data_IF_315745816026
#
_entry.id   IF_315745816026
#
_cell.length_a   1.000
_cell.length_b   1.000
_cell.length_c   1.000
_cell.angle_alpha   90.00
_cell.angle_beta   90.00
_cell.angle_gamma   90.00
#
_symmetry.space_group_name_H-M   'P 1'
#
loop_
_entity.id
_entity.type
_entity.pdbx_description
1 polymer ?
#
# COMPACT_ATOMS: atom_id res chain seq x y z
N UNK A 1 -3.12 -10.12 -2.56
CA UNK A 1 -4.32 -10.16 -3.54
C UNK A 1 -4.44 -11.61 -3.62
N UNK A 2 -5.62 -12.07 -4.43
CA UNK A 2 -5.80 -13.56 -4.29
C UNK A 2 -6.46 -13.65 -5.93
N UNK A 3 -5.68 -14.57 -6.99
CA UNK A 3 -5.97 -14.77 -8.74
C UNK A 3 -5.59 -16.60 -8.38
N UNK A 4 -6.96 -16.79 -9.00
CA UNK A 4 -6.91 -18.59 -8.91
C UNK A 4 -6.50 -18.82 -7.82
N UNK A 5 -6.84 -19.07 -6.85
CA UNK A 5 -5.57 -19.60 -5.94
C UNK A 5 -4.65 -19.33 -4.84
N UNK A 6 -3.77 -18.19 -5.71
CA UNK A 6 -2.67 -17.79 -5.93
C UNK A 6 -2.71 -16.68 -4.95
N UNK A 7 -1.64 -16.31 -4.02
CA UNK A 7 -1.64 -15.06 -3.34
C UNK A 7 -0.41 -14.03 -3.29
N UNK A 8 -0.50 -13.12 -3.92
CA UNK A 8 0.05 -12.16 -3.86
C UNK A 8 0.45 -10.94 -3.06
N UNK A 9 1.55 -10.42 -2.63
CA UNK A 9 2.01 -9.20 -1.76
C UNK A 9 2.48 -8.74 -2.82
N UNK A 10 2.17 -7.30 -2.90
CA UNK A 10 2.35 -6.17 -3.61
C UNK A 10 2.84 -5.11 -2.69
N UNK A 11 4.05 -4.42 -3.37
CA UNK A 11 4.96 -3.00 -1.80
C UNK A 11 5.50 -2.52 -3.31
N UNK A 12 5.93 -1.24 -2.49
CA UNK A 12 7.18 -0.69 -3.34
C UNK A 12 7.77 -1.37 -3.43
N UNK A 13 8.90 -0.81 -4.32
CA UNK A 13 9.95 -2.12 -4.96
C UNK A 13 10.85 -1.65 -4.05
N UNK A 14 11.21 -0.57 -3.65
CA UNK A 14 12.43 -0.31 -2.87
C UNK A 14 12.18 -0.58 -1.32
N UNK A 15 10.90 -1.40 -1.06
CA UNK A 15 10.73 -2.16 0.38
C UNK A 15 10.87 -3.96 0.02
N UNK A 16 10.67 -4.33 -0.92
CA UNK A 16 10.68 -5.47 -1.49
C UNK A 16 12.63 -6.19 -1.76
N UNK A 17 13.26 -4.50 -2.43
CA UNK A 17 14.64 -4.93 -2.86
C UNK A 17 15.61 -5.58 -1.99
N UNK A 18 15.26 -5.38 -0.62
CA UNK A 18 16.54 -6.20 0.55
C UNK A 18 15.94 -7.42 0.59
N UNK A 19 14.78 -8.11 -0.40
CA UNK A 19 14.94 -9.57 -0.03
C UNK A 19 15.97 -10.18 -1.78
N UNK A 20 16.18 -9.53 -2.22
CA UNK A 20 17.18 -9.49 -3.47
C UNK A 20 18.47 -10.00 -2.94
N UNK A 21 19.29 -9.49 -1.87
CA UNK A 21 20.26 -9.34 -0.94
C UNK A 21 20.42 -10.54 0.51
N UNK A 22 18.66 -11.08 -0.17
CA UNK A 22 18.82 -12.07 1.12
C UNK A 22 18.42 -11.54 2.76
N UNK A 23 18.02 -10.50 2.60
CA UNK A 23 17.61 -9.83 3.87
C UNK A 23 16.19 -10.20 3.99
N UNK A 24 15.83 -11.03 5.69
CA UNK A 24 14.41 -11.54 6.20
C UNK A 24 14.02 -10.69 6.28
N UNK A 25 12.89 -10.33 5.14
CA UNK A 25 11.52 -9.62 5.90
C UNK A 25 10.83 -10.36 6.39
N UNK A 26 10.00 -9.74 7.35
CA UNK A 26 8.82 -9.98 8.69
C UNK A 26 8.11 -9.08 8.32
N UNK A 27 6.82 -9.87 8.36
CA UNK A 27 5.64 -8.53 8.37
C UNK A 27 4.52 -9.35 9.83
N UNK A 28 3.92 -8.52 10.64
CA UNK A 28 3.46 -8.61 11.86
C UNK A 28 1.78 -8.65 11.40
N UNK A 29 1.59 -10.19 11.63
CA UNK A 29 0.13 -10.97 11.33
C UNK A 29 -0.47 -10.14 12.96
N UNK A 30 -0.19 -9.85 13.85
CA UNK A 30 -0.35 -9.26 15.34
C UNK A 30 0.83 -8.58 15.80
N UNK A 31 0.60 -8.17 17.30
CA UNK A 31 1.47 -7.66 18.52
C UNK A 31 2.65 -8.64 18.67
N UNK A 32 2.20 -9.96 18.19
CA UNK A 32 2.91 -10.95 18.50
C UNK A 32 4.03 -12.33 17.88
N UNK A 33 2.35 -12.33 16.71
CA UNK A 33 2.99 -12.92 15.58
C UNK A 33 3.35 -12.45 14.21
N UNK A 34 5.19 -13.01 14.56
CA UNK A 34 5.98 -12.29 13.14
C UNK A 34 6.00 -13.59 12.10
N UNK A 35 5.84 -13.30 11.08
CA UNK A 35 5.72 -14.39 9.59
C UNK A 35 6.67 -13.94 9.05
N UNK A 36 8.21 -14.69 8.85
CA UNK A 36 9.05 -14.81 8.47
C UNK A 36 8.49 -15.31 6.66
N UNK A 37 8.95 -13.77 5.58
CA UNK A 37 8.27 -14.11 4.10
C UNK A 37 9.77 -15.24 3.84
N UNK A 38 8.99 -16.47 3.29
CA UNK A 38 9.59 -17.93 3.15
C UNK A 38 9.37 -18.03 1.80
N UNK A 39 10.25 -18.77 0.63
CA UNK A 39 9.64 -19.38 -0.73
C UNK A 39 8.74 -18.65 -1.10
N UNK A 40 9.38 -17.40 -1.88
CA UNK A 40 8.67 -16.52 -2.82
C UNK A 40 9.47 -16.34 -4.29
N UNK A 41 8.37 -16.43 -4.96
CA UNK A 41 9.18 -15.13 -6.47
C UNK A 41 8.70 -14.44 -6.42
N UNK A 42 10.06 -13.22 -6.58
CA UNK A 42 9.79 -12.14 -6.27
C UNK A 42 10.14 -11.28 -7.86
N UNK A 43 9.36 -10.19 -8.11
CA UNK A 43 9.25 -9.82 -9.42
C UNK A 43 9.38 -7.59 -9.38
N UNK A 44 10.61 -7.28 -9.15
CA UNK A 44 10.39 -5.70 -9.26
C UNK A 44 10.29 -4.85 -10.57
N UNK A 45 10.07 -3.69 -10.22
CA UNK A 45 9.62 -2.80 -11.71
C UNK A 45 10.24 -1.36 -11.03
N UNK A 46 11.65 -0.98 -11.27
CA UNK A 46 12.56 0.12 -10.25
C UNK A 46 12.42 1.45 -10.92
N UNK A 47 11.54 1.07 -12.44
CA UNK A 47 10.86 2.77 -12.94
C UNK A 47 9.74 3.19 -12.25
N UNK A 48 9.11 1.96 -11.61
CA UNK A 48 7.64 2.64 -11.26
C UNK A 48 7.56 2.50 -9.52
N UNK A 49 8.84 1.85 -9.14
CA UNK A 49 8.58 1.62 -7.81
C UNK A 49 7.55 0.75 -7.06
N UNK A 50 7.68 -0.42 -8.14
CA UNK A 50 6.83 -1.45 -7.64
C UNK A 50 7.08 -2.64 -7.55
N UNK A 51 6.91 -3.89 -6.90
CA UNK A 51 7.08 -4.89 -6.78
C UNK A 51 5.95 -5.90 -6.04
N UNK A 52 6.23 -7.07 -6.91
CA UNK A 52 5.27 -8.25 -6.23
C UNK A 52 5.82 -9.82 -5.96
N UNK A 53 5.93 -10.04 -4.62
CA UNK A 53 6.04 -11.49 -4.28
C UNK A 53 4.41 -12.31 -4.67
N UNK A 54 4.94 -13.37 -5.76
CA UNK A 54 4.03 -14.93 -5.60
C UNK A 54 4.02 -15.39 -4.00
N UNK A 55 3.03 -15.90 -3.49
CA UNK A 55 3.81 -16.45 -2.27
C UNK A 55 3.80 -17.65 -2.10
N UNK A 56 3.66 -18.61 -1.23
CA UNK A 56 3.68 -19.69 -1.27
C UNK A 56 2.43 -20.04 -0.23
N UNK A 57 1.83 -21.34 -0.23
CA UNK A 57 1.05 -21.71 0.07
C UNK A 57 1.00 -21.63 1.96
N UNK A 58 2.24 -21.63 2.55
CA UNK A 58 2.47 -21.35 4.06
C UNK A 58 2.69 -19.89 4.34
N UNK A 59 2.77 -19.22 3.37
CA UNK A 59 3.05 -17.67 3.70
C UNK A 59 1.43 -17.06 3.05
N UNK A 60 0.25 -17.96 2.58
CA UNK A 60 -0.83 -17.53 2.23
C UNK A 60 -1.42 -16.93 3.19
N UNK A 61 -2.26 -15.72 3.14
CA UNK A 61 -3.76 -15.75 4.11
C UNK A 61 -4.87 -16.59 3.66
N UNK A 62 -5.75 -16.32 4.81
CA UNK A 62 -6.29 -16.45 5.34
C UNK A 62 -5.55 -16.16 6.70
N UNK A 63 -5.66 -15.18 7.71
CA UNK A 63 -4.99 -14.82 8.91
C UNK A 63 -6.08 -14.27 9.66
N UNK A 64 -7.32 -15.82 9.91
CA UNK A 64 -8.11 -15.64 10.31
C UNK A 64 -8.32 -14.77 11.92
N UNK A 65 -7.42 -15.27 13.13
CA UNK A 65 -7.18 -14.83 14.29
C UNK A 65 -7.44 -13.02 14.18
N UNK A 66 -7.17 -12.37 12.85
CA UNK A 66 -6.95 -10.53 12.94
C UNK A 66 -7.51 -10.36 12.02
N UNK A 67 -8.14 -11.43 11.47
CA UNK A 67 -9.24 -10.72 10.32
C UNK A 67 -9.01 -10.40 9.08
N UNK A 68 -7.26 -10.51 8.39
CA UNK A 68 -6.69 -10.27 7.51
C UNK A 68 -6.63 -11.45 6.60
N UNK A 69 -7.57 -10.83 5.33
CA UNK A 69 -7.71 -11.54 4.05
C UNK A 69 -7.18 -11.17 3.18
N UNK A 70 -6.94 -11.54 1.60
CA UNK A 70 -6.73 -11.53 0.60
C UNK A 70 -7.32 -10.15 -0.19
N UNK A 71 -6.98 -9.34 -0.57
CA UNK A 71 -8.31 -8.84 -1.29
C UNK A 71 -8.19 -9.71 -2.96
N UNK A 72 -9.37 -9.74 -3.19
CA UNK A 72 -9.60 -10.52 -4.94
C UNK A 72 -9.32 -9.62 -5.78
N UNK A 73 -8.96 -10.19 -6.53
CA UNK A 73 -7.77 -9.80 -7.82
C UNK A 73 -8.74 -8.62 -8.85
N UNK A 74 -10.17 -8.70 -8.51
CA UNK A 74 -11.33 -8.10 -9.02
C UNK A 74 -11.22 -6.04 -8.40
N UNK A 75 -10.72 -6.36 -6.86
CA UNK A 75 -10.34 -5.02 -6.74
C UNK A 75 -9.29 -4.15 -7.42
N UNK A 76 -8.46 -4.41 -8.22
CA UNK A 76 -7.46 -3.80 -8.88
C UNK A 76 -7.98 -3.17 -10.31
N UNK A 77 -8.78 -2.52 -10.54
CA UNK A 77 -9.57 -1.99 -11.87
C UNK A 77 -8.13 -1.62 -12.58
N UNK A 78 -7.80 -2.30 -13.53
CA UNK A 78 -6.88 -1.79 -15.03
C UNK A 78 -6.91 -0.15 -15.34
N UNK A 79 -8.50 0.19 -15.38
CA UNK A 79 -8.97 1.60 -16.14
C UNK A 79 -9.32 2.46 -14.87
N UNK A 80 -9.92 2.60 -13.38
CA UNK A 80 -10.19 3.32 -13.30
C UNK A 80 -8.89 4.10 -12.70
N UNK A 81 -8.61 4.97 -13.63
CA UNK A 81 -7.98 6.29 -13.48
C UNK A 81 -8.16 7.34 -12.38
N UNK A 82 -7.19 7.03 -11.26
CA UNK A 82 -7.17 8.36 -10.37
C UNK A 82 -7.36 9.80 -11.30
N UNK A 83 -9.03 10.10 -11.17
CA UNK A 83 -9.12 11.42 -11.78
C UNK A 83 -8.94 12.62 -10.39
N UNK A 84 -8.98 14.02 -11.21
CA UNK A 84 -9.07 15.10 -10.35
C UNK A 84 -10.03 14.59 -9.74
N UNK A 85 -10.45 15.73 -8.40
CA UNK A 85 -11.17 15.26 -7.23
C UNK A 85 -11.69 14.28 -6.74
N UNK A 86 -11.08 13.00 -6.76
CA UNK A 86 -11.32 12.11 -6.00
C UNK A 86 -10.54 12.20 -4.56
N UNK A 87 -11.51 11.30 -3.71
CA UNK A 87 -11.14 10.97 -2.67
C UNK A 87 -10.12 9.72 -2.27
N UNK A 88 -9.06 9.90 -1.98
CA UNK A 88 -8.57 8.62 -1.59
C UNK A 88 -8.20 8.40 -0.02
N UNK A 89 -8.19 6.84 0.19
CA UNK A 89 -8.13 6.47 1.17
C UNK A 89 -6.42 5.89 1.01
N UNK A 90 -5.61 6.70 2.45
CA UNK A 90 -4.19 5.56 2.54
C UNK A 90 -4.31 5.10 3.71
N UNK A 91 -3.83 3.87 3.70
CA UNK A 91 -3.68 3.03 4.93
C UNK A 91 -1.92 2.64 5.05
N UNK A 92 -1.29 3.05 6.42
CA UNK A 92 -0.21 2.42 6.50
C UNK A 92 0.31 1.92 7.56
N UNK A 93 1.47 1.58 8.07
CA UNK A 93 1.81 1.69 9.48
C UNK A 93 2.79 2.41 9.82
N UNK A 94 2.70 3.78 9.90
CA UNK A 94 4.24 5.09 10.40
C UNK A 94 4.87 4.54 11.30
N UNK A 95 6.62 4.45 10.73
CA UNK A 95 7.57 3.81 12.57
C UNK A 95 6.91 4.71 13.41
N UNK A 96 6.72 5.94 13.45
CA UNK A 96 6.27 6.56 14.52
C UNK A 96 4.80 6.31 15.63
N UNK A 97 4.25 5.78 14.85
CA UNK A 97 3.32 4.30 15.26
C UNK A 97 4.06 3.19 16.04
N UNK A 98 5.11 2.76 16.14
CA UNK A 98 5.70 1.45 16.05
C UNK A 98 6.63 1.64 17.26
N UNK A 99 6.07 1.27 18.45
CA UNK A 99 6.62 1.16 20.06
C UNK A 99 7.16 -0.48 20.19
N UNK A 100 8.24 -0.36 20.47
CA UNK A 100 9.00 -1.74 20.84
C UNK A 100 8.94 -1.75 22.36
N UNK A 101 7.81 -2.35 22.59
CA UNK A 101 7.78 -2.94 24.27
C UNK A 101 9.32 -4.06 24.28
N UNK A 102 9.73 -3.39 26.03
CA UNK A 102 10.67 -4.49 26.18
C UNK A 102 10.10 -5.62 27.36
N UNK A 103 9.05 -5.74 27.30
CA UNK A 103 8.39 -6.39 28.56
C UNK A 103 7.26 -6.89 28.37
N UNK A 104 6.56 -8.12 27.72
CA UNK A 104 7.07 -8.59 26.86
C UNK A 104 8.10 -7.70 25.79
N UNK A 105 8.65 -8.26 24.94
CA UNK A 105 8.98 -8.32 23.61
C UNK A 105 8.57 -8.14 22.18
N UNK A 106 7.63 -7.02 22.66
CA UNK A 106 6.27 -7.02 21.62
C UNK A 106 6.25 -6.33 20.57
N UNK A 107 5.41 -5.87 19.26
CA UNK A 107 6.05 -4.48 18.41
C UNK A 107 4.68 -4.36 18.82
N UNK A 108 4.40 -3.30 19.36
CA UNK A 108 3.10 -2.61 19.12
C UNK A 108 3.11 -2.04 17.76
N UNK A 109 2.19 -2.25 17.26
CA UNK A 109 2.09 -1.21 15.67
C UNK A 109 0.43 -0.78 15.32
N UNK A 110 0.51 0.12 15.19
CA UNK A 110 -0.73 1.02 14.72
C UNK A 110 -1.21 1.70 13.43
N UNK A 111 -2.19 0.97 12.78
CA UNK A 111 -2.10 1.74 11.45
C UNK A 111 -2.80 2.84 11.06
N UNK A 112 -1.92 3.65 10.68
CA UNK A 112 -2.66 4.62 10.16
C UNK A 112 -3.63 4.98 8.99
N UNK A 113 -4.45 5.81 8.91
CA UNK A 113 -5.65 5.54 8.04
C UNK A 113 -5.80 7.18 8.32
N UNK A 114 -6.12 7.94 6.85
CA UNK A 114 -6.45 9.27 6.61
C UNK A 114 -6.72 9.50 5.31
N UNK A 115 -7.79 10.58 4.89
CA UNK A 115 -8.60 10.73 3.73
C UNK A 115 -7.75 12.15 3.17
N UNK A 116 -7.58 11.80 1.96
CA UNK A 116 -7.00 12.96 1.05
C UNK A 116 -7.44 13.31 -0.17
N UNK A 117 -7.12 14.17 -1.30
CA UNK A 117 -8.09 14.70 -2.29
C UNK A 117 -6.70 14.45 -3.69
N UNK A 118 -6.53 13.71 -4.76
CA UNK A 118 -5.49 14.44 -5.70
C UNK A 118 -4.79 15.79 -5.86
N UNK A 119 -3.64 15.57 -5.73
CA UNK A 119 -2.93 17.14 -6.33
C UNK A 119 -3.28 17.58 -7.85
N UNK A 120 -3.43 19.05 -7.35
CA UNK A 120 -3.43 19.59 -8.99
C UNK A 120 -2.88 19.35 -10.19
N UNK A 121 -3.14 19.66 -11.39
CA UNK A 121 -2.34 19.44 -12.43
C UNK A 121 -1.12 20.08 -12.78
N UNK A 122 -1.07 21.68 -11.86
CA UNK A 122 0.31 22.15 -12.03
C UNK A 122 1.12 21.05 -11.02
N UNK A 123 0.84 20.45 -10.38
CA UNK A 123 1.94 19.76 -9.37
C UNK A 123 2.65 18.78 -10.49
N UNK A 124 1.82 18.21 -10.78
CA UNK A 124 2.45 17.25 -11.79
C UNK A 124 3.45 17.69 -12.84
N UNK A 125 2.65 19.01 -13.49
CA UNK A 125 4.01 19.54 -14.23
C UNK A 125 5.09 20.09 -13.19
N UNK A 126 4.90 20.27 -12.26
CA UNK A 126 6.08 21.04 -11.47
C UNK A 126 7.00 20.20 -10.97
N UNK A 127 6.64 18.92 -10.97
CA UNK A 127 7.25 17.86 -10.42
C UNK A 127 7.66 16.80 -11.47
N UNK A 128 7.29 17.20 -12.79
CA UNK A 128 7.97 16.22 -14.02
C UNK A 128 7.22 15.08 -13.78
N UNK A 129 6.18 14.88 -13.43
CA UNK A 129 5.43 13.39 -13.09
C UNK A 129 4.70 12.97 -14.62
N UNK A 130 4.83 11.72 -14.96
CA UNK A 130 3.21 11.42 -15.82
C UNK A 130 2.17 10.92 -15.03
N UNK A 131 1.68 11.33 -14.97
CA UNK A 131 -0.26 11.49 -14.81
C UNK A 131 -0.67 9.88 -15.02
N UNK A 132 0.01 9.09 -16.32
CA UNK A 132 -0.30 7.90 -16.28
C UNK A 132 0.14 6.65 -15.42
N UNK A 133 1.07 6.95 -15.12
CA UNK A 133 2.04 6.35 -14.25
C UNK A 133 1.83 6.01 -13.04
N UNK A 134 1.57 7.58 -12.31
CA UNK A 134 1.53 8.08 -10.76
C UNK A 134 0.49 8.99 -10.87
N UNK A 135 -0.07 8.68 -9.28
CA UNK A 135 -1.07 9.63 -9.11
C UNK A 135 -0.36 10.66 -7.71
N UNK A 136 -0.64 11.79 -7.71
CA UNK A 136 0.41 12.88 -6.76
C UNK A 136 -1.33 13.03 -6.11
N UNK A 137 -1.18 13.00 -4.89
CA UNK A 137 -2.11 13.16 -3.46
C UNK A 137 -1.68 14.13 -2.47
N UNK A 138 -2.47 15.30 -2.20
CA UNK A 138 -1.75 16.07 -1.87
C UNK A 138 -1.34 15.89 -0.11
N UNK A 139 -0.89 16.27 0.88
CA UNK A 139 -0.30 15.93 1.91
C UNK A 139 -0.02 16.75 2.97
N UNK A 140 -1.09 17.35 3.83
CA UNK A 140 -0.83 18.49 4.71
C UNK A 140 -1.31 17.61 6.12
N UNK A 141 -0.14 17.43 6.91
CA UNK A 141 -0.03 16.97 8.36
C UNK A 141 -1.02 17.30 9.11
N UNK A 142 -1.35 18.83 9.39
CA UNK A 142 -2.21 19.64 10.35
C UNK A 142 -3.65 19.43 9.48
N UNK A 143 -3.79 18.88 8.48
CA UNK A 143 -5.36 18.85 7.99
C UNK A 143 -5.75 17.49 7.17
N UNK A 144 -5.39 16.46 8.20
CA UNK A 144 -5.68 15.10 8.08
C UNK A 144 -7.11 14.58 8.55
N UNK A 145 -8.02 14.16 8.08
CA UNK A 145 -9.35 13.79 8.69
C UNK A 145 -9.43 12.42 8.88
N UNK A 146 -9.87 12.24 10.08
CA UNK A 146 -9.82 10.39 10.44
C UNK A 146 -11.36 9.82 9.45
N UNK A 147 -11.97 8.89 9.86
CA UNK A 147 -13.44 8.41 9.43
C UNK A 147 -14.32 8.96 9.90
N UNK A 148 -13.92 9.71 10.94
CA UNK A 148 -15.24 10.36 11.46
C UNK A 148 -15.45 11.95 11.75
N UNK A 149 -14.64 12.30 10.29
CA UNK A 149 -13.72 13.73 10.02
C UNK A 149 -13.36 14.47 10.95
N UNK A 150 -12.75 13.96 11.81
CA UNK A 150 -12.20 14.88 12.70
C UNK A 150 -11.06 15.22 12.24
N UNK A 151 -10.63 16.92 12.77
CA UNK A 151 -9.18 17.26 12.47
C UNK A 151 -8.00 16.64 13.67
N UNK A 152 -7.09 15.69 12.52
CA UNK A 152 -6.02 15.22 13.82
C UNK A 152 -4.60 15.33 12.93
N UNK A 153 -3.85 15.68 13.72
CA UNK A 153 -2.12 15.16 12.96
C UNK A 153 -1.83 14.23 12.49
N UNK A 154 -1.61 14.03 11.63
CA UNK A 154 -1.17 12.75 11.00
C UNK A 154 0.50 12.71 12.03
N UNK A 155 1.21 11.63 11.81
CA UNK A 155 2.32 11.17 12.33
C UNK A 155 3.14 11.08 10.67
N UNK A 156 4.37 11.64 10.89
CA UNK A 156 5.46 11.43 9.93
C UNK A 156 5.14 9.98 9.31
N UNK A 157 5.06 9.89 7.65
CA UNK A 157 4.37 9.13 7.17
C UNK A 157 5.61 7.93 6.53
N UNK A 158 7.51 8.29 7.09
CA UNK A 158 7.99 6.63 6.81
C UNK A 158 7.55 5.88 7.58
N UNK A 159 7.71 4.71 6.29
CA UNK A 159 6.94 3.19 6.80
C UNK A 159 5.99 3.11 5.95
N UNK A 160 5.13 4.33 5.64
CA UNK A 160 3.70 3.88 4.87
C UNK A 160 4.13 3.89 3.73
N UNK A 161 5.43 3.25 2.91
CA UNK A 161 5.32 2.99 1.35
C UNK A 161 5.40 1.62 1.48
N UNK A 162 4.67 0.93 0.39
CA UNK A 162 4.32 0.02 -0.23
C UNK A 162 2.46 -0.34 0.60
N UNK A 163 1.86 0.56 0.88
CA UNK A 163 0.92 0.64 1.30
C UNK A 163 -0.28 0.99 0.25
N UNK A 164 -1.63 0.01 0.41
CA UNK A 164 -2.63 0.06 -0.83
C UNK A 164 -2.99 1.38 -0.86
N UNK A 165 -3.51 2.11 -1.75
CA UNK A 165 -4.06 3.44 -1.61
C UNK A 165 -5.68 3.11 -2.35
N UNK A 166 -6.51 3.31 -1.83
CA UNK A 166 -7.85 3.05 -2.11
C UNK A 166 -9.08 4.12 -2.59
N UNK A 167 -9.98 3.92 -3.33
CA UNK A 167 -11.02 5.06 -3.80
C UNK A 167 -11.71 5.17 -2.57
N UNK A 168 -11.73 6.40 -1.87
CA UNK A 168 -12.73 6.83 -1.28
C UNK A 168 -14.51 6.88 -1.64
N UNK A 169 -15.11 5.59 -1.84
CA UNK A 169 -16.96 5.93 -2.41
C UNK A 169 -17.79 6.45 -1.37
N UNK A 170 -18.26 7.88 -2.15
CA UNK A 170 -19.07 8.35 -1.04
C UNK A 170 -20.50 7.23 -0.97
N UNK A 171 -20.92 7.43 0.58
CA UNK A 171 -22.19 7.02 0.96
C UNK A 171 -22.23 5.01 0.89
N UNK A 172 -21.22 4.47 1.03
CA UNK A 172 -20.80 3.47 1.98
C UNK A 172 -20.18 3.30 2.86
N UNK A 173 -20.46 2.11 3.40
CA UNK A 173 -20.23 2.00 4.86
C UNK A 173 -19.00 0.97 4.13
N UNK A 174 -18.33 1.11 4.85
CA UNK A 174 -17.37 -0.12 4.45
C UNK A 174 -17.48 -1.32 4.08
N UNK A 175 -17.66 -1.75 2.95
CA UNK A 175 -18.19 -2.90 2.98
C UNK A 175 -16.91 -3.81 2.04
N UNK A 176 -16.33 -5.00 2.41
CA UNK A 176 -14.79 -5.54 2.25
C UNK A 176 -14.88 -5.58 0.80
N UNK A 177 -16.03 -6.12 0.07
CA UNK A 177 -16.33 -6.41 -1.31
C UNK A 177 -16.56 -5.34 -2.17
N UNK A 178 -16.42 -3.77 -2.04
CA UNK A 178 -16.36 -3.02 -2.59
C UNK A 178 -14.80 -1.94 -2.15
N UNK A 179 -13.61 -2.78 -1.55
CA UNK A 179 -12.35 -2.11 -1.72
C UNK A 179 -11.92 -1.81 -3.24
N UNK A 180 -11.87 -0.88 -3.94
CA UNK A 180 -11.00 -0.15 -5.14
C UNK A 180 -9.57 0.16 -4.55
N UNK A 181 -8.45 -0.52 -5.42
CA UNK A 181 -7.48 -0.09 -5.11
C UNK A 181 -6.80 0.76 -6.04
N UNK A 182 -6.38 1.50 -5.93
CA UNK A 182 -5.93 2.36 -7.22
C UNK A 182 -4.42 2.49 -7.31
N UNK A 183 -3.84 2.18 -6.33
CA UNK A 183 -2.00 2.09 -6.63
C UNK A 183 -1.44 1.87 -5.21
N UNK A 184 -0.31 2.17 -5.42
CA UNK A 184 0.18 1.66 -4.05
C UNK A 184 1.28 3.14 -3.88
N UNK A 185 1.49 3.67 -2.26
CA UNK A 185 2.08 4.54 -1.71
C UNK A 185 3.29 4.08 -2.11
N UNK A 186 4.23 4.78 -3.04
CA UNK A 186 5.73 4.58 -3.12
C UNK A 186 6.39 5.72 -2.31
N UNK A 187 6.19 6.72 -2.17
CA UNK A 187 7.21 7.96 -2.12
C UNK A 187 6.21 9.05 -0.89
N UNK A 188 6.67 9.23 0.11
CA UNK A 188 6.42 10.77 0.53
C UNK A 188 6.95 11.90 0.57
N UNK A 189 7.23 12.80 -0.24
CA UNK A 189 7.55 14.37 -0.72
C UNK A 189 7.09 15.32 0.47
N UNK A 190 8.19 15.34 1.73
CA UNK A 190 7.89 16.25 2.90
C UNK A 190 8.01 17.60 2.39
N UNK A 191 8.41 17.94 1.47
CA UNK A 191 9.15 19.07 0.69
C UNK A 191 8.01 19.72 0.25
N UNK A 192 7.74 19.18 -0.67
CA UNK A 192 6.05 19.48 -1.93
C UNK A 192 5.11 18.99 -1.20
N UNK A 193 5.09 18.68 0.50
CA UNK A 193 3.42 18.14 1.00
C UNK A 193 2.99 17.04 0.12
N UNK A 194 3.59 16.12 -0.95
CA UNK A 194 2.71 15.07 -1.77
C UNK A 194 3.22 13.79 -1.53
N UNK A 195 1.86 12.97 -1.31
CA UNK A 195 2.28 11.60 -1.44
C UNK A 195 2.32 11.03 -3.19
N UNK A 196 3.18 10.02 -3.62
CA UNK A 196 3.69 9.90 -4.86
C UNK A 196 2.97 8.44 -4.71
N UNK A 197 1.84 8.00 -5.58
CA UNK A 197 1.54 6.63 -5.74
C UNK A 197 1.34 5.71 -7.32
N UNK A 198 2.05 4.82 -7.34
CA UNK A 198 2.16 4.26 -8.28
C UNK A 198 1.00 3.42 -8.72
N UNK A 199 0.71 3.66 -10.33
CA UNK A 199 -0.94 2.93 -10.48
C UNK A 199 -0.65 1.37 -10.34
N UNK A 200 -2.00 1.15 -9.94
CA UNK A 200 -2.38 -0.62 -9.47
C UNK A 200 -1.55 -0.90 -11.26
N UNK A 201 -1.87 -0.90 -12.00
CA UNK A 201 -1.76 -1.12 -13.43
C UNK A 201 -0.42 -1.65 -13.41
N UNK A 202 0.43 -1.44 -13.05
CA UNK A 202 1.94 -1.57 -13.04
C UNK A 202 1.88 -2.53 -11.88
N UNK A 203 1.01 -2.78 -10.46
CA UNK A 203 1.25 -4.28 -10.13
C UNK A 203 0.50 -5.02 -10.72
N UNK A 204 -0.71 -5.14 -11.43
CA UNK A 204 -1.07 -5.99 -12.48
C UNK A 204 -0.34 -6.74 -13.66
N UNK A 205 0.25 -5.88 -13.99
CA UNK A 205 1.45 -6.07 -15.05
C UNK A 205 2.49 -7.13 -14.49
N UNK A 206 3.08 -6.91 -13.13
CA UNK A 206 3.59 -7.58 -12.54
C UNK A 206 3.56 -8.97 -12.00
N UNK A 207 1.83 -9.03 -11.40
CA UNK A 207 1.45 -10.05 -11.38
C UNK A 207 1.06 -11.26 -12.45
N UNK A 208 1.10 -10.57 -13.52
CA UNK A 208 0.83 -11.19 -14.78
C UNK A 208 2.21 -12.23 -15.27
N UNK A 209 2.74 -10.87 -15.21
CA UNK A 209 4.39 -11.99 -15.44
C UNK A 209 5.00 -12.54 -14.64
N UNK A 210 4.61 -12.59 -13.29
CA UNK A 210 5.00 -13.79 -12.22
C UNK A 210 4.01 -15.42 -12.63
N UNK A 211 3.02 -15.08 -13.40
CA UNK A 211 2.48 -16.30 -13.72
C UNK A 211 2.40 -17.02 -15.24
N UNK A 212 3.64 -15.67 -16.00
CA UNK A 212 4.22 -16.37 -17.62
C UNK A 212 4.85 -17.60 -17.33
N UNK A 213 4.13 -19.16 -17.94
CA UNK A 213 5.08 -19.82 -18.34
C UNK A 213 6.98 -19.49 -18.45
N UNK A 214 8.08 -19.68 -17.79
CA UNK A 214 9.26 -19.69 -17.97
C UNK A 214 10.00 -20.30 -18.88
#
# INVERSE_FOLDING_TARGET
>A
MEKNDIHYLVSAAHVLEPLQEKVELSYYIDNQQVVKLNDYTLKLNKVVDVGALKLSKENSPPYTKIEKYALHYSSLPLNKFSGQDNVYSINGFPNTYMQLSRNPKEIISKPFHYFSISASQSRYKEMNVNPRDFTLIDFTKDRCLTSDNEAVVSPDLFGVSGGPVTLACEGEIYNEDKIIVVGIAIEWDKRNKIIKVANIRHAIQIIDALEAPT
#
